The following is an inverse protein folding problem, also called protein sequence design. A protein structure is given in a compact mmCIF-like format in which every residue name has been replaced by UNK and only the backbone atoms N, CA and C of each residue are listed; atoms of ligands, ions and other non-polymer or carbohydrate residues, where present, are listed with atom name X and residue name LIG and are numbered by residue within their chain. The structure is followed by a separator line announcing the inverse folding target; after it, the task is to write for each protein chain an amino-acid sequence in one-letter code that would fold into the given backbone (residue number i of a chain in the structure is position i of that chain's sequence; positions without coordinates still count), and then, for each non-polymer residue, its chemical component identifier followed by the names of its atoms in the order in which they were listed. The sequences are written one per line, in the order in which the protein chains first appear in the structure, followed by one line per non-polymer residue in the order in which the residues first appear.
data_IF_892979067403
#
_entry.id   IF_892979067403
#
_cell.length_a   1.000
_cell.length_b   1.000
_cell.length_c   1.000
_cell.angle_alpha   90.00
_cell.angle_beta   90.00
_cell.angle_gamma   90.00
#
_symmetry.space_group_name_H-M   'P 1'
#
loop_
_entity.id
_entity.type
_entity.pdbx_description
1 polymer ?
#
# COMPACT_ATOMS: atom_id res chain seq x y z
N UNK A 1 0.68 -7.46 -12.96
CA UNK A 1 0.33 -5.55 -12.79
C UNK A 1 -1.05 -5.37 -13.44
N UNK A 2 -1.56 -4.78 -12.42
CA UNK A 2 -3.11 -4.20 -13.11
C UNK A 2 -2.80 -2.93 -13.65
N UNK A 3 -3.38 -2.72 -14.69
CA UNK A 3 -3.13 -0.99 -15.50
C UNK A 3 -3.85 0.22 -14.96
N UNK A 4 -3.95 0.18 -13.89
CA UNK A 4 -4.81 1.25 -13.21
C UNK A 4 -4.84 1.37 -11.48
N UNK A 5 -4.17 0.64 -10.90
CA UNK A 5 -3.34 0.44 -10.00
C UNK A 5 -2.32 0.42 -9.88
N UNK A 6 -1.87 0.69 -8.30
CA UNK A 6 -0.54 1.24 -7.88
C UNK A 6 -0.57 0.63 -6.18
N UNK A 7 0.24 -0.21 -6.29
CA UNK A 7 0.71 -1.03 -4.37
C UNK A 7 1.79 0.05 -3.67
N UNK A 8 1.42 -0.22 -2.44
CA UNK A 8 2.36 0.28 -1.86
C UNK A 8 2.54 -0.65 -0.50
N UNK A 9 3.73 -0.49 0.01
CA UNK A 9 4.18 -1.69 1.45
C UNK A 9 3.76 -0.71 2.79
N UNK A 10 3.36 -1.08 3.80
CA UNK A 10 3.52 -0.64 4.79
C UNK A 10 4.32 -1.35 6.07
N UNK A 11 4.74 -0.53 6.12
CA UNK A 11 6.04 -0.83 8.06
C UNK A 11 6.03 -0.08 9.22
N UNK A 12 6.00 -1.13 10.39
CA UNK A 12 6.42 -0.29 11.54
C UNK A 12 6.86 0.86 11.15
N UNK A 13 7.29 1.87 11.97
CA UNK A 13 7.54 3.45 12.07
C UNK A 13 8.97 3.07 12.48
N UNK A 14 9.20 1.86 13.60
CA UNK A 14 10.22 1.92 14.16
C UNK A 14 11.52 1.27 13.48
N UNK A 15 11.19 1.03 12.33
CA UNK A 15 11.81 -0.11 11.43
C UNK A 15 12.92 1.26 10.19
N UNK A 16 12.88 2.13 10.65
CA UNK A 16 13.62 3.64 9.82
C UNK A 16 14.95 4.46 10.99
N UNK A 17 15.31 3.78 11.78
CA UNK A 17 16.18 4.22 12.69
C UNK A 17 17.21 4.50 12.01
N UNK A 18 17.79 4.72 10.73
CA UNK A 18 18.72 5.44 10.06
C UNK A 18 18.39 5.48 8.41
N UNK A 19 18.13 6.87 8.52
CA UNK A 19 18.35 6.78 6.59
C UNK A 19 18.88 6.41 5.86
N UNK A 20 19.32 5.22 6.01
CA UNK A 20 19.85 4.49 5.08
C UNK A 20 19.00 3.26 4.22
N UNK A 21 19.24 4.20 3.11
CA UNK A 21 17.90 3.20 1.98
C UNK A 21 18.82 2.24 1.04
N UNK A 22 20.06 1.70 2.17
CA UNK A 22 20.67 0.41 1.56
C UNK A 22 20.14 -0.55 2.45
N UNK A 23 19.03 -0.35 3.60
CA UNK A 23 18.08 -1.60 4.02
C UNK A 23 17.06 -2.18 2.99
N UNK A 24 16.17 -1.48 2.50
CA UNK A 24 15.45 -2.53 1.46
C UNK A 24 15.86 -2.93 0.57
N UNK A 25 15.80 -4.54 0.65
CA UNK A 25 16.39 -5.19 -0.54
C UNK A 25 15.64 -5.91 -0.97
N UNK A 26 15.36 -6.32 -2.55
CA UNK A 26 14.59 -7.36 -2.91
C UNK A 26 15.43 -9.14 -2.47
N UNK A 27 14.95 -9.86 -2.25
CA UNK A 27 15.27 -11.37 -2.62
C UNK A 27 15.28 -11.80 -3.91
N UNK A 28 16.54 -12.78 -4.50
CA UNK A 28 16.78 -13.67 -5.16
C UNK A 28 15.94 -13.79 -6.61
N UNK A 29 14.50 -13.57 -5.79
CA UNK A 29 13.09 -13.68 -7.07
C UNK A 29 12.52 -12.18 -7.22
N UNK A 30 13.20 -11.02 -6.81
CA UNK A 30 12.42 -9.41 -7.14
C UNK A 30 11.30 -9.48 -5.42
N UNK A 31 11.35 -10.02 -4.87
CA UNK A 31 10.08 -9.86 -3.95
C UNK A 31 10.85 -9.09 -2.49
N UNK A 32 10.17 -8.23 -2.06
CA UNK A 32 10.40 -7.47 -0.67
C UNK A 32 10.11 -8.43 0.15
N UNK A 33 11.04 -8.80 1.09
CA UNK A 33 10.87 -9.59 1.96
C UNK A 33 10.70 -8.70 3.38
N UNK A 34 9.42 -8.32 3.53
CA UNK A 34 8.74 -6.91 4.38
C UNK A 34 8.45 -7.62 5.71
N UNK A 35 9.01 -9.28 6.04
CA UNK A 35 8.25 -9.95 7.26
C UNK A 35 9.80 -9.30 8.56
N UNK A 36 10.56 -9.66 8.04
CA UNK A 36 11.87 -9.13 8.71
C UNK A 36 11.84 -7.77 9.35
N UNK A 37 11.22 -6.43 9.03
CA UNK A 37 10.43 -5.29 9.41
C UNK A 37 9.14 -5.59 10.99
N UNK A 38 8.32 -6.59 10.97
CA UNK A 38 7.40 -6.74 11.82
C UNK A 38 8.19 -7.40 12.87
N UNK A 39 9.20 -8.25 12.96
CA UNK A 39 9.29 -9.10 14.36
C UNK A 39 9.96 -8.63 14.65
N UNK A 40 10.30 -7.41 15.17
CA UNK A 40 10.71 -6.88 16.41
C UNK A 40 9.23 -5.73 17.18
N UNK A 41 8.33 -5.40 16.15
CA UNK A 41 6.95 -5.06 16.74
C UNK A 41 5.93 -5.22 16.97
N UNK A 42 5.90 -7.19 16.18
CA UNK A 42 4.77 -7.97 16.76
C UNK A 42 3.64 -7.18 16.68
N UNK A 43 3.06 -6.68 15.88
CA UNK A 43 1.64 -5.59 16.33
C UNK A 43 0.88 -6.63 15.70
N UNK A 44 -0.33 -7.02 17.22
CA UNK A 44 -1.47 -7.92 16.62
C UNK A 44 -2.21 -6.95 15.49
N UNK A 45 -3.01 -8.17 14.53
CA UNK A 45 -3.71 -7.73 13.66
C UNK A 45 -4.97 -6.53 13.93
N UNK A 46 -5.12 -7.08 15.65
CA UNK A 46 -6.28 -5.81 15.26
C UNK A 46 -5.44 -4.09 15.15
N UNK A 47 -4.68 -4.05 15.09
CA UNK A 47 -4.07 -2.52 14.89
C UNK A 47 -4.64 -1.93 13.82
N UNK A 48 -5.19 -2.92 13.24
CA UNK A 48 -5.71 -2.87 11.60
C UNK A 48 -7.39 -2.83 11.50
N UNK A 49 -8.23 -2.89 12.46
CA UNK A 49 -9.55 -3.37 13.00
C UNK A 49 -10.40 -1.99 12.47
N UNK A 50 -9.76 -0.48 12.49
CA UNK A 50 -10.14 0.71 12.39
C UNK A 50 -10.18 0.97 10.37
N UNK A 51 -9.39 0.17 9.52
CA UNK A 51 -9.64 0.14 8.43
C UNK A 51 -10.87 -0.36 8.02
N UNK A 52 -11.39 -1.62 8.72
CA UNK A 52 -12.87 -2.18 8.00
C UNK A 52 -13.87 -0.67 7.74
N UNK A 53 -13.93 0.25 8.71
CA UNK A 53 -14.50 1.18 8.59
C UNK A 53 -14.14 2.12 7.05
N UNK A 54 -13.19 2.23 6.77
CA UNK A 54 -12.15 2.94 5.59
C UNK A 54 -13.18 2.44 4.29
N UNK A 55 -12.49 0.86 3.95
CA UNK A 55 -12.55 0.07 3.04
C UNK A 55 -13.89 -1.19 3.10
N UNK A 56 -14.25 -1.59 4.16
CA UNK A 56 -14.93 -2.52 4.76
C UNK A 56 -13.85 -4.01 4.49
N UNK A 57 -14.38 -4.66 5.35
CA UNK A 57 -13.68 -6.08 5.46
C UNK A 57 -14.02 -6.81 4.27
N UNK A 58 -13.20 -7.46 3.35
CA UNK A 58 -13.87 -8.37 2.57
C UNK A 58 -13.17 -10.18 2.10
N UNK A 59 -13.91 -10.97 1.78
CA UNK A 59 -13.52 -12.58 2.11
C UNK A 59 -12.01 -12.56 1.23
N UNK A 60 -11.22 -13.04 2.41
CA UNK A 60 -9.67 -13.00 1.43
C UNK A 60 -9.79 -14.67 0.90
N UNK A 61 -8.82 -14.68 0.12
CA UNK A 61 -8.66 -16.51 -0.58
C UNK A 61 -7.34 -16.89 0.14
N UNK A 62 -7.08 -16.90 1.93
CA UNK A 62 -6.31 -17.51 2.41
C UNK A 62 -6.39 -17.25 3.64
N UNK A 63 -6.18 -17.93 4.67
CA UNK A 63 -6.81 -17.88 6.42
C UNK A 63 -5.79 -17.07 7.01
N UNK A 64 -4.71 -17.19 6.48
CA UNK A 64 -3.94 -16.08 7.12
C UNK A 64 -3.66 -14.18 6.78
N UNK A 65 -4.59 -14.12 5.53
CA UNK A 65 -4.66 -13.15 4.93
C UNK A 65 -6.01 -12.22 5.47
N UNK A 66 -5.95 -11.26 6.11
CA UNK A 66 -7.07 -9.83 6.25
C UNK A 66 -6.86 -8.82 4.97
N UNK A 67 -8.47 -8.69 4.51
CA UNK A 67 -8.45 -8.22 3.14
C UNK A 67 -9.50 -7.01 3.92
N UNK A 68 -9.19 -5.87 3.12
CA UNK A 68 -10.37 -4.66 3.32
C UNK A 68 -10.22 -4.29 2.03
N UNK A 69 -11.64 -3.93 1.62
CA UNK A 69 -11.27 -3.69 -0.04
C UNK A 69 -11.96 -4.62 -1.05
N UNK A 70 -11.37 -4.42 -2.28
CA UNK A 70 -11.92 -5.27 -3.01
C UNK A 70 -10.43 -5.48 -4.27
N UNK A 71 -10.00 -6.34 -4.77
CA UNK A 71 -8.99 -6.91 -5.92
C UNK A 71 -9.07 -6.49 -6.68
N UNK A 72 -10.09 -5.84 -6.72
CA UNK A 72 -10.31 -4.89 -8.44
C UNK A 72 -10.04 -3.58 -8.23
N UNK A 73 -10.04 -3.31 -7.09
CA UNK A 73 -9.85 -1.60 -6.50
C UNK A 73 -9.15 -1.37 -5.15
N UNK A 74 -9.45 -0.21 -4.72
CA UNK A 74 -8.58 0.14 -3.52
C UNK A 74 -8.89 -1.30 -2.16
N UNK A 75 -7.71 -1.57 -1.74
CA UNK A 75 -7.20 -2.35 -1.04
C UNK A 75 -6.22 -2.29 0.11
N UNK A 76 -6.84 -3.26 1.22
CA UNK A 76 -5.51 -3.00 1.76
C UNK A 76 -5.47 -4.73 2.66
N UNK A 77 -4.77 -5.07 2.47
CA UNK A 77 -4.04 -6.35 3.30
C UNK A 77 -2.90 -6.30 3.82
N UNK A 78 -3.28 -7.46 5.17
CA UNK A 78 -2.63 -7.80 5.88
C UNK A 78 -1.88 -9.34 6.08
N UNK A 79 -1.02 -9.69 6.07
CA UNK A 79 -0.31 -11.11 6.36
C UNK A 79 -0.41 -11.50 7.61
N UNK A 80 -0.98 -12.37 8.12
CA UNK A 80 -0.52 -13.10 9.80
C UNK A 80 -0.28 -14.00 9.95
N UNK A 81 0.35 -14.07 11.04
CA UNK A 81 1.19 -15.61 11.57
C UNK A 81 1.21 -15.77 12.49
N UNK A 82 0.85 -16.69 13.33
CA UNK A 82 0.75 -16.49 14.81
C UNK A 82 0.72 -15.79 15.53
N UNK A 83 -0.76 -14.93 14.99
CA UNK A 83 -2.04 -14.32 15.52
C UNK A 83 -0.77 -12.65 15.64
N UNK A 84 -0.09 -12.31 14.59
CA UNK A 84 0.77 -11.37 14.20
C UNK A 84 0.96 -11.12 12.94
N UNK A 85 1.41 -9.86 13.12
CA UNK A 85 1.16 -9.19 11.32
C UNK A 85 2.78 -9.45 11.17
N UNK A 86 2.84 -10.17 10.12
CA UNK A 86 4.37 -10.16 9.37
C UNK A 86 4.45 -9.56 7.75
N UNK A 87 3.52 -9.11 7.21
CA UNK A 87 3.07 -8.40 6.16
C UNK A 87 1.85 -7.45 6.06
N UNK A 88 2.25 -6.25 4.84
CA UNK A 88 0.85 -5.15 5.27
C UNK A 88 1.30 -4.26 4.03
N UNK A 89 0.04 -4.13 3.11
CA UNK A 89 0.42 -3.47 1.85
C UNK A 89 -1.45 -2.75 1.66
N UNK A 90 -1.18 -1.98 1.00
CA UNK A 90 -2.43 -0.87 0.40
C UNK A 90 -2.65 -0.60 -1.13
N UNK A 91 -3.51 -0.42 -1.88
CA UNK A 91 -3.68 -0.33 -3.49
C UNK A 91 -4.41 0.48 -3.12
N UNK A 92 -4.40 1.49 -4.27
CA UNK A 92 -4.97 2.63 -4.80
C UNK A 92 -5.24 2.20 -6.61
N UNK A 93 -6.60 2.55 -6.74
CA UNK A 93 -7.12 2.37 -8.06
C UNK A 93 -7.66 3.83 -8.20
N UNK A 94 -5.78 4.47 -9.42
CA UNK A 94 -6.34 5.58 -9.59
C UNK A 94 -7.36 6.33 -10.41
N UNK A 95 -8.17 4.88 -10.79
CA UNK A 95 -9.77 5.35 -11.77
C UNK A 95 -10.86 5.34 -11.07
N UNK A 96 -10.83 5.11 -9.76
CA UNK A 96 -11.92 5.49 -8.95
C UNK A 96 -11.63 6.93 -8.54
N UNK A 97 -12.65 7.10 -7.27
CA UNK A 97 -12.55 8.32 -6.71
C UNK A 97 -11.76 7.93 -5.46
N UNK A 98 -10.66 8.21 -5.48
CA UNK A 98 -9.92 7.46 -3.89
C UNK A 98 -9.48 8.23 -3.05
N UNK A 99 -9.42 9.90 -3.28
CA UNK A 99 -8.68 10.70 -2.74
C UNK A 99 -9.25 10.79 -0.99
N UNK A 100 -10.92 10.46 -0.67
CA UNK A 100 -10.96 10.47 0.83
C UNK A 100 -11.05 8.92 1.57
N UNK A 101 -10.46 8.12 0.84
CA UNK A 101 -9.89 6.67 0.88
C UNK A 101 -8.61 6.67 1.47
N UNK A 102 -7.76 7.91 0.61
CA UNK A 102 -6.15 8.06 0.73
C UNK A 102 -5.78 8.60 1.81
N UNK A 103 -7.00 10.05 2.16
CA UNK A 103 -6.80 10.39 3.01
C UNK A 103 -7.11 9.97 4.60
N UNK A 104 -8.18 9.09 4.77
CA UNK A 104 -8.43 8.21 5.60
C UNK A 104 -7.14 7.24 5.89
N UNK A 105 -7.04 6.68 5.22
CA UNK A 105 -5.66 5.59 5.23
C UNK A 105 -4.25 6.09 5.94
N UNK A 106 -4.13 7.50 5.38
CA UNK A 106 -2.93 8.06 5.90
C UNK A 106 -2.87 8.67 7.21
N UNK A 107 -4.17 8.78 7.45
CA UNK A 107 -4.42 9.50 9.04
C UNK A 107 -4.37 8.13 9.69
N UNK A 108 -4.55 7.05 9.26
CA UNK A 108 -5.10 6.08 9.63
C UNK A 108 -3.06 5.56 10.38
N UNK A 109 -2.37 5.35 9.45
CA UNK A 109 -1.15 5.45 9.44
C UNK A 109 -0.27 6.12 10.44
N UNK A 110 -0.83 7.27 10.14
CA UNK A 110 0.45 8.37 11.23
C UNK A 110 -0.59 8.37 12.70
N UNK A 111 -1.73 8.16 13.24
CA UNK A 111 -1.77 7.81 14.01
C UNK A 111 -1.79 6.52 14.89
N UNK A 112 -0.96 5.20 14.14
CA UNK A 112 -0.53 4.02 14.38
C UNK A 112 0.55 4.02 14.73
N UNK A 113 1.62 5.08 13.90
CA UNK A 113 3.19 5.16 13.76
C UNK A 113 3.47 4.13 13.05
N UNK A 114 2.86 4.47 11.34
CA UNK A 114 3.26 3.42 10.68
C UNK A 114 4.08 4.17 9.29
N UNK A 115 4.61 3.88 8.45
CA UNK A 115 5.07 4.43 7.29
C UNK A 115 4.92 3.40 5.78
N UNK A 116 4.82 4.24 4.80
CA UNK A 116 5.01 3.42 4.12
C UNK A 116 5.85 3.64 2.78
N UNK A 117 5.90 2.68 1.69
CA UNK A 117 6.95 2.47 1.05
C UNK A 117 6.42 2.22 -0.64
N UNK A 118 6.87 3.06 -1.64
CA UNK A 118 6.32 2.76 -2.94
C UNK A 118 7.21 1.89 -3.21
N UNK A 119 6.17 1.34 -5.01
CA UNK A 119 6.96 0.04 -5.72
C UNK A 119 8.55 -0.34 -5.94
N UNK A 120 9.37 0.85 -5.35
CA UNK A 120 10.89 1.15 -6.00
C UNK A 120 11.46 0.97 -4.57
N UNK A 121 10.87 1.25 -3.56
CA UNK A 121 11.02 0.77 -1.86
C UNK A 121 11.47 1.98 -1.24
N UNK A 122 11.16 3.52 -1.92
CA UNK A 122 10.89 4.46 -1.57
C UNK A 122 10.55 4.99 -0.10
N UNK A 123 10.87 5.48 0.68
CA UNK A 123 9.51 5.71 1.69
C UNK A 123 9.22 7.07 1.37
N UNK A 124 7.92 7.09 0.96
CA UNK A 124 7.00 7.93 0.71
C UNK A 124 6.18 8.83 2.34
N UNK A 125 6.80 10.58 2.22
CA UNK A 125 5.71 10.65 2.90
C UNK A 125 4.31 10.87 3.15
N UNK A 126 3.45 11.18 4.53
CA UNK A 126 2.53 10.40 4.66
C UNK A 126 1.21 11.86 4.15
N UNK A 127 1.29 12.01 3.35
CA UNK A 127 0.18 12.94 2.45
C UNK A 127 0.15 12.89 0.99
N UNK A 128 -1.06 13.52 1.00
CA UNK A 128 -1.90 12.73 -0.21
C UNK A 128 -0.82 13.51 -1.44
N UNK A 129 -0.30 14.97 -1.11
CA UNK A 129 0.26 15.33 -2.86
C UNK A 129 1.48 14.19 -2.34
N UNK A 130 2.25 13.51 -1.94
CA UNK A 130 3.44 12.59 -1.92
C UNK A 130 2.96 11.82 -2.70
N UNK A 131 2.26 11.00 -2.09
CA UNK A 131 1.37 9.50 -2.74
C UNK A 131 0.71 9.98 -4.41
N UNK A 132 0.24 11.17 -4.21
CA UNK A 132 -0.31 11.23 -5.81
C UNK A 132 1.06 11.38 -6.98
N UNK A 133 1.95 12.27 -6.42
CA UNK A 133 3.60 12.15 -7.18
C UNK A 133 4.04 10.93 -7.27
N UNK A 134 3.90 9.83 -6.51
CA UNK A 134 4.10 8.51 -6.54
C UNK A 134 3.32 8.27 -8.28
N UNK A 135 1.43 8.42 -7.68
CA UNK A 135 0.90 7.54 -9.05
C UNK A 135 1.24 8.22 -10.02
N UNK A 136 1.53 9.11 -10.24
CA UNK A 136 1.72 10.03 -11.53
C UNK A 136 3.04 9.84 -12.27
N UNK A 137 3.74 9.26 -11.71
CA UNK A 137 5.44 8.82 -11.66
C UNK A 137 4.96 7.19 -12.47
N UNK A 138 4.08 6.54 -12.12
CA UNK A 138 4.04 5.08 -12.31
C UNK A 138 4.07 4.72 -14.03
N UNK A 139 4.37 4.13 -14.57
CA UNK A 139 4.23 3.37 -16.05
C UNK A 139 3.39 3.59 -16.41
N UNK A 140 2.15 2.57 -15.72
CA UNK A 140 0.75 2.40 -15.48
C UNK A 140 -0.15 3.34 -15.44
N UNK A 141 -0.05 4.97 -14.84
CA UNK A 141 -0.36 6.09 -14.85
C UNK A 141 -0.29 6.63 -16.40
N UNK A 142 1.15 6.82 -16.61
CA UNK A 142 1.57 7.30 -17.55
C UNK A 142 0.50 6.81 -19.50
N UNK A 143 0.79 5.47 -18.83
CA UNK A 143 -0.37 4.53 -20.15
C UNK A 143 -1.36 4.80 -20.43
N UNK A 144 -1.99 4.83 -18.91
CA UNK A 144 -3.86 5.09 -19.02
C UNK A 144 -3.61 6.55 -19.55
N UNK A 145 -2.72 7.68 -18.74
CA UNK A 145 -3.23 8.93 -19.80
C UNK A 145 -3.24 9.18 -20.89
N UNK A 146 -2.37 8.64 -21.68
CA UNK A 146 -1.70 8.25 -22.83
C UNK A 146 -3.03 8.03 -23.85
N UNK A 147 -3.76 6.50 -23.33
CA UNK A 147 -4.26 6.17 -24.12
C UNK A 147 -5.74 7.07 -24.16
N UNK A 148 -6.22 7.36 -22.64
CA UNK A 148 -7.59 8.67 -22.32
C UNK A 148 -7.17 9.68 -23.30
N UNK A 149 -6.48 10.27 -23.81
CA UNK A 149 -5.71 11.33 -24.43
C UNK A 149 -5.76 10.88 -25.99
N UNK A 150 -5.70 9.93 -26.47
CA UNK A 150 -6.01 9.61 -28.09
C UNK A 150 -7.00 9.41 -28.05
N UNK A 151 -8.05 8.70 -27.18
CA UNK A 151 -9.31 8.64 -27.21
C UNK A 151 -10.37 9.67 -27.40
N UNK A 152 -9.74 10.33 -26.73
CA UNK A 152 -10.36 12.70 -26.62
C UNK A 152 -9.61 13.28 -27.97
N UNK A 153 -8.67 13.10 -28.63
CA UNK A 153 -8.12 13.67 -29.51
C UNK A 153 -9.22 12.84 -30.62
N UNK A 154 -9.24 12.02 -31.09
CA UNK A 154 -10.10 11.22 -32.06
C UNK A 154 -11.73 11.65 -32.37
N UNK A 155 -12.06 12.73 -31.89
CA UNK A 155 -13.58 13.03 -31.60
C UNK A 155 -13.58 14.64 -31.95
#
# INVERSE_FOLDING_TARGET
MSLTQVDFFILPGSCLVSDDRNNFKLDEEGLFEDDIFWRDSKPSPEVFLPVEDILGRSPSWHNDLIMYGSQESNRLQVWVEENLVVSASFRIDFTAKYEDILCSLLEFFILNGLKILDGELNVVALNVEAVNGVIVNTTQYRFYRNIVSEDLGNK
#
